data_IF_612517904674
#
_entry.id   IF_612517904674
#
_cell.length_a   1.000
_cell.length_b   1.000
_cell.length_c   1.000
_cell.angle_alpha   90.00
_cell.angle_beta   90.00
_cell.angle_gamma   90.00
#
_symmetry.space_group_name_H-M   'P 1'
#
loop_
_entity.id
_entity.type
_entity.pdbx_description
1 polymer ?
#
# COMPACT_ATOMS: atom_id res chain seq x y z
N UNK A 1 13.48 6.08 -8.17
CA UNK A 1 14.43 4.94 -8.40
C UNK A 1 15.29 5.06 -7.01
N UNK A 2 15.37 3.86 -6.57
CA UNK A 2 15.72 3.56 -4.79
C UNK A 2 17.50 3.34 -5.72
N UNK A 3 18.46 4.16 -5.96
CA UNK A 3 19.83 3.98 -6.60
C UNK A 3 20.52 2.72 -5.33
N UNK A 4 20.23 2.84 -4.52
CA UNK A 4 20.69 1.63 -3.10
C UNK A 4 19.80 0.24 -3.30
N UNK A 5 18.37 0.23 -3.20
CA UNK A 5 18.20 -1.23 -3.32
C UNK A 5 17.95 -1.58 -4.69
N UNK A 6 18.26 -0.98 -5.70
CA UNK A 6 17.43 -1.49 -7.30
C UNK A 6 16.13 -1.60 -7.16
N UNK A 7 15.74 -0.65 -6.71
CA UNK A 7 13.98 -0.91 -7.36
C UNK A 7 14.16 0.44 -8.15
N UNK A 8 13.02 0.40 -9.30
CA UNK A 8 12.48 1.47 -9.64
C UNK A 8 11.05 1.77 -9.39
N UNK A 9 11.05 2.79 -8.75
CA UNK A 9 9.43 3.72 -9.03
C UNK A 9 9.26 4.42 -9.89
N UNK A 10 7.99 4.23 -10.57
CA UNK A 10 7.68 5.27 -11.32
C UNK A 10 6.15 5.80 -10.77
N UNK A 11 6.39 7.28 -10.67
CA UNK A 11 5.56 8.10 -10.26
C UNK A 11 4.29 7.71 -11.26
N UNK A 12 3.22 7.77 -10.46
CA UNK A 12 1.93 7.76 -10.75
C UNK A 12 1.34 8.68 -11.60
N UNK A 13 1.23 9.23 -12.73
CA UNK A 13 1.19 10.21 -13.35
C UNK A 13 -0.39 11.22 -12.68
N UNK A 14 -0.59 11.96 -12.65
CA UNK A 14 -2.10 12.73 -12.04
C UNK A 14 -2.86 11.87 -11.24
N UNK A 15 -2.30 11.51 -10.04
CA UNK A 15 -2.67 10.80 -8.90
C UNK A 15 -3.51 11.89 -7.97
N UNK A 16 -4.64 11.51 -7.39
CA UNK A 16 -5.05 12.10 -6.25
C UNK A 16 -5.02 11.79 -4.91
N UNK A 17 -6.33 12.09 -4.19
CA UNK A 17 -6.09 11.83 -2.61
C UNK A 17 -6.57 10.46 -2.63
N UNK A 18 -6.15 9.26 -1.97
CA UNK A 18 -6.88 8.44 -2.01
C UNK A 18 -8.70 8.01 -1.43
N UNK A 19 -9.19 9.23 -0.83
CA UNK A 19 -10.25 9.44 -0.10
C UNK A 19 -10.52 8.77 1.03
N UNK A 20 -9.21 8.39 1.69
CA UNK A 20 -9.00 8.20 3.02
C UNK A 20 -9.92 9.08 4.43
N UNK A 21 -10.45 8.60 5.22
CA UNK A 21 -11.38 9.52 6.46
C UNK A 21 -11.31 10.74 6.96
N UNK A 22 -12.42 11.24 7.01
CA UNK A 22 -13.41 10.82 7.37
C UNK A 22 -14.73 10.56 5.70
N UNK A 23 -14.21 10.87 4.27
CA UNK A 23 -14.84 11.29 3.32
C UNK A 23 -16.15 10.06 3.42
N UNK A 24 -15.08 8.43 3.68
CA UNK A 24 -15.70 7.51 3.32
C UNK A 24 -17.17 7.29 4.58
N UNK A 25 -17.45 7.88 5.37
CA UNK A 25 -18.23 8.09 6.29
C UNK A 25 -19.46 9.13 5.78
N UNK A 26 -19.02 10.23 5.36
CA UNK A 26 -19.72 11.34 4.55
C UNK A 26 -20.38 10.58 3.43
N UNK A 27 -19.48 10.63 2.49
CA UNK A 27 -19.82 10.02 1.04
C UNK A 27 -19.17 8.66 0.56
N UNK A 28 -19.75 7.66 0.65
CA UNK A 28 -18.82 6.32 0.53
C UNK A 28 -18.72 6.06 -1.22
N UNK A 29 -20.12 6.56 -1.83
CA UNK A 29 -19.17 6.32 -3.22
C UNK A 29 -18.42 7.21 -3.81
N UNK A 30 -18.81 8.68 -3.36
CA UNK A 30 -17.60 9.46 -3.73
C UNK A 30 -15.77 9.19 -3.42
N UNK A 31 -15.85 8.10 -2.06
CA UNK A 31 -14.43 7.72 -2.11
C UNK A 31 -14.37 6.66 -2.51
N UNK A 32 -14.86 5.89 -2.74
CA UNK A 32 -14.79 4.81 -3.44
C UNK A 32 -14.80 5.23 -5.28
N UNK A 33 -15.14 6.27 -5.72
CA UNK A 33 -14.58 6.98 -7.02
C UNK A 33 -13.25 7.43 -7.16
N UNK A 34 -12.68 8.11 -5.74
CA UNK A 34 -12.05 8.48 -5.58
C UNK A 34 -10.47 7.35 -5.97
N UNK A 35 -10.66 6.82 -5.09
CA UNK A 35 -9.69 5.69 -4.66
C UNK A 35 -9.62 4.35 -6.30
N UNK A 36 -10.50 4.63 -6.76
CA UNK A 36 -10.75 3.90 -8.03
C UNK A 36 -10.25 4.58 -9.46
N UNK A 37 -10.26 5.52 -9.28
CA UNK A 37 -9.28 6.52 -10.09
C UNK A 37 -8.23 6.58 -9.80
N UNK A 38 -6.92 6.18 -8.80
CA UNK A 38 -5.66 6.12 -9.02
C UNK A 38 -5.37 4.19 -9.52
N UNK A 39 -6.55 3.54 -8.99
CA UNK A 39 -6.75 1.81 -9.36
C UNK A 39 -6.79 2.33 -10.78
N UNK A 40 -7.46 3.35 -11.56
CA UNK A 40 -7.59 2.78 -13.05
C UNK A 40 -6.59 3.51 -13.84
N UNK A 41 -5.57 4.31 -13.30
CA UNK A 41 -4.83 5.04 -13.79
C UNK A 41 -3.51 3.91 -13.82
N UNK A 42 -3.23 3.37 -12.75
CA UNK A 42 -2.06 2.31 -12.48
C UNK A 42 -2.70 1.33 -13.29
N UNK A 43 -3.71 0.71 -13.82
CA UNK A 43 -4.21 -0.65 -14.65
C UNK A 43 -3.65 -0.33 -15.76
N UNK A 44 -3.51 0.52 -16.45
CA UNK A 44 -3.12 1.12 -17.65
C UNK A 44 -1.24 0.97 -17.88
N UNK A 45 -0.79 1.19 -16.33
CA UNK A 45 0.88 0.58 -16.46
C UNK A 45 1.21 -0.60 -16.45
N UNK A 46 0.28 -1.16 -16.16
CA UNK A 46 0.76 -3.21 -16.39
C UNK A 46 1.20 -3.40 -14.82
N UNK A 47 1.69 -2.40 -14.07
CA UNK A 47 2.49 -2.78 -12.36
C UNK A 47 1.59 -3.06 -11.40
N UNK A 48 2.15 -3.36 -10.07
CA UNK A 48 1.85 -3.26 -9.13
C UNK A 48 1.43 -1.49 -8.85
N UNK A 49 0.65 -1.25 -7.79
CA UNK A 49 0.79 0.07 -7.27
C UNK A 49 1.01 0.17 -5.73
N UNK A 50 2.02 1.10 -5.40
CA UNK A 50 2.96 0.70 -3.93
C UNK A 50 2.70 2.15 -3.64
N UNK A 51 2.47 1.91 -2.04
CA UNK A 51 2.33 3.35 -1.01
C UNK A 51 2.67 3.01 -0.02
N UNK A 52 3.22 3.74 0.14
CA UNK A 52 3.89 3.92 1.61
C UNK A 52 3.11 4.49 3.07
N UNK A 53 1.60 4.97 2.52
CA UNK A 53 0.73 5.38 3.77
C UNK A 53 -0.31 3.97 3.86
N UNK A 54 -0.29 4.17 5.03
CA UNK A 54 -1.60 2.54 5.19
C UNK A 54 -2.60 2.89 5.23
N UNK A 55 -2.66 4.26 5.36
CA UNK A 55 -4.68 5.02 4.74
C UNK A 55 -4.74 4.40 3.53
N UNK A 56 -3.69 4.69 2.70
CA UNK A 56 -3.83 4.75 0.89
C UNK A 56 -4.22 3.36 0.78
N UNK A 57 -3.40 2.75 1.16
CA UNK A 57 -3.17 1.19 1.45
C UNK A 57 -4.66 0.54 1.64
N UNK A 58 -4.63 0.39 2.97
CA UNK A 58 -6.28 0.00 3.14
C UNK A 58 -7.02 0.34 2.48
N UNK A 59 -7.42 2.03 1.92
CA UNK A 59 -8.39 2.45 1.06
C UNK A 59 -8.91 1.62 -0.66
N UNK A 60 -7.67 1.95 -0.92
CA UNK A 60 -7.05 1.67 -2.02
C UNK A 60 -7.82 0.06 -1.91
N UNK A 61 -6.95 -1.27 -1.33
CA UNK A 61 -7.22 -2.01 -1.51
C UNK A 61 -8.83 -2.84 -0.62
N UNK A 62 -9.51 -2.04 0.15
CA UNK A 62 -11.07 -1.85 -0.27
C UNK A 62 -11.83 -1.70 -1.19
N UNK A 63 -11.84 -0.54 -1.92
CA UNK A 63 -11.93 -0.12 -3.19
C UNK A 63 -11.93 -1.18 -3.75
N UNK A 64 -10.38 -1.44 -4.11
CA UNK A 64 -10.42 -2.88 -5.39
C UNK A 64 -11.21 -4.56 -4.78
N UNK A 65 -11.22 -4.41 -3.59
CA UNK A 65 -11.84 -5.98 -3.44
C UNK A 65 -13.76 -5.74 -3.08
N UNK A 66 -13.89 -4.16 -3.08
CA UNK A 66 -15.62 -3.83 -2.79
C UNK A 66 -16.06 -3.97 -4.37
N UNK A 67 -15.36 -3.54 -5.06
CA UNK A 67 -15.66 -3.25 -6.85
C UNK A 67 -15.87 -5.16 -7.41
N UNK A 68 -15.02 -5.64 -6.56
CA UNK A 68 -14.80 -7.23 -7.23
C UNK A 68 -16.44 -7.95 -7.01
N UNK A 69 -16.66 -7.44 -5.49
CA UNK A 69 -17.70 -7.95 -4.65
C UNK A 69 -18.83 -7.59 -4.51
N UNK A 70 -19.22 -6.28 -5.23
CA UNK A 70 -20.56 -5.52 -5.37
C UNK A 70 -20.79 -5.07 -6.86
N UNK A 71 -21.37 -5.74 -7.82
CA UNK A 71 -21.67 -5.18 -8.86
C UNK A 71 -22.08 -3.62 -9.27
N UNK A 72 -22.98 -3.69 -8.03
CA UNK A 72 -24.17 -2.68 -8.56
C UNK A 72 -23.40 -1.26 -7.94
N UNK A 73 -22.15 -1.12 -6.85
CA UNK A 73 -21.60 -0.15 -6.47
C UNK A 73 -20.75 0.33 -7.93
N UNK A 74 -19.92 -0.78 -8.47
CA UNK A 74 -19.13 -0.42 -9.33
C UNK A 74 -19.63 -0.38 -10.64
N UNK A 75 -20.76 -0.59 -10.99
CA UNK A 75 -21.55 0.36 -12.04
C UNK A 75 -21.18 2.01 -12.20
N UNK A 76 -21.93 1.93 -10.55
CA UNK A 76 -21.72 3.52 -10.10
C UNK A 76 -20.28 3.84 -10.34
N UNK A 77 -19.16 3.53 -10.06
CA UNK A 77 -18.14 3.84 -9.61
C UNK A 77 -16.99 4.11 -11.43
N UNK A 78 -17.50 2.93 -12.26
CA UNK A 78 -17.83 3.26 -13.70
C UNK A 78 -18.39 4.00 -14.48
N UNK A 79 -19.52 4.68 -14.27
CA UNK A 79 -20.10 6.07 -14.84
C UNK A 79 -19.18 7.07 -14.09
N UNK A 80 -18.62 7.17 -13.31
CA UNK A 80 -17.49 8.46 -12.65
C UNK A 80 -16.43 8.41 -13.65
N UNK A 81 -15.96 7.01 -13.58
CA UNK A 81 -14.53 6.78 -14.15
C UNK A 81 -14.60 7.05 -15.74
N UNK A 82 -15.54 6.67 -16.16
CA UNK A 82 -16.45 7.35 -18.09
C UNK A 82 -16.06 9.04 -17.98
N UNK A 83 -16.53 9.57 -17.01
CA UNK A 83 -16.89 11.00 -17.30
C UNK A 83 -15.14 11.50 -17.63
N UNK A 84 -14.47 10.82 -16.60
CA UNK A 84 -13.04 11.00 -16.61
C UNK A 84 -12.02 10.01 -17.85
N UNK A 85 -12.38 10.04 -18.83
CA UNK A 85 -12.35 9.16 -19.44
C UNK A 85 -11.14 8.24 -19.14
N UNK A 86 -11.62 7.09 -17.76
CA UNK A 86 -10.92 6.27 -17.36
C UNK A 86 -11.86 4.74 -17.49
N UNK A 87 -10.91 3.74 -17.10
CA UNK A 87 -11.47 2.09 -17.11
C UNK A 87 -10.95 1.79 -16.32
N UNK A 88 -12.15 1.40 -15.49
CA UNK A 88 -10.82 0.20 -14.62
C UNK A 88 -11.57 -1.79 -14.54
N UNK A 89 -10.64 -2.30 -14.36
CA UNK A 89 -10.95 -3.86 -14.74
C UNK A 89 -10.95 -4.98 -13.24
N UNK A 90 -10.05 -4.18 -12.44
CA UNK A 90 -9.95 -5.15 -11.13
C UNK A 90 -8.51 -5.58 -11.13
N UNK A 91 -7.49 -5.20 -11.63
CA UNK A 91 -6.18 -6.29 -12.26
C UNK A 91 -5.59 -6.17 -11.39
N UNK A 92 -5.33 -4.68 -10.91
CA UNK A 92 -3.93 -3.95 -10.10
C UNK A 92 -3.93 -4.54 -8.98
N UNK A 93 -2.74 -5.26 -8.51
CA UNK A 93 -2.06 -5.52 -7.10
C UNK A 93 -1.72 -4.12 -6.27
N UNK A 94 -2.33 -3.97 -4.96
CA UNK A 94 -1.92 -2.73 -4.46
C UNK A 94 -1.15 -3.45 -3.40
N UNK A 95 -0.12 -2.56 -2.84
CA UNK A 95 0.87 -3.62 -2.23
C UNK A 95 1.45 -2.17 -1.03
N UNK A 96 1.80 -2.54 -0.10
CA UNK A 96 2.81 -1.52 0.93
C UNK A 96 3.90 -1.14 0.81
N UNK A 97 4.27 -0.06 0.33
CA UNK A 97 6.04 0.01 0.71
C UNK A 97 6.88 -1.11 1.31
N UNK A 98 6.38 -1.08 2.57
CA UNK A 98 7.03 -2.17 3.57
C UNK A 98 6.72 -3.77 3.02
N UNK A 99 5.23 -4.33 2.33
CA UNK A 99 5.59 -5.59 2.04
C UNK A 99 6.50 -5.77 0.76
N UNK A 100 6.72 -4.53 0.18
CA UNK A 100 7.75 -4.85 -1.13
C UNK A 100 9.30 -4.69 -0.85
N UNK A 101 9.64 -3.96 0.72
CA UNK A 101 10.98 -4.04 0.92
C UNK A 101 11.15 -5.41 1.84
N UNK A 102 10.07 -6.16 2.18
CA UNK A 102 10.26 -7.30 3.02
C UNK A 102 10.02 -8.41 2.13
N UNK A 103 9.15 -8.78 1.28
CA UNK A 103 9.02 -9.74 0.31
C UNK A 103 9.32 -9.75 -0.58
N UNK A 104 9.82 -9.08 -1.81
CA UNK A 104 10.36 -9.01 -3.15
C UNK A 104 11.86 -8.40 -2.91
N UNK A 105 12.22 -7.41 -2.10
CA UNK A 105 13.89 -6.91 -2.07
C UNK A 105 14.12 -8.41 -0.92
N UNK A 106 13.90 -8.44 0.65
CA UNK A 106 13.99 -8.72 1.45
C UNK A 106 15.43 -8.97 2.51
N UNK A 107 15.05 -9.13 3.97
CA UNK A 107 16.00 -8.29 4.94
C UNK A 107 17.57 -8.92 4.30
N UNK A 108 18.38 -9.98 4.06
CA UNK A 108 19.09 -10.06 3.19
C UNK A 108 19.78 -8.62 2.95
N UNK A 109 19.30 -8.92 1.36
CA UNK A 109 19.64 -7.98 0.54
C UNK A 109 19.54 -6.31 1.49
N UNK A 110 18.73 -5.91 1.89
CA UNK A 110 18.76 -4.79 2.62
C UNK A 110 19.91 -4.20 3.60
N UNK A 111 20.20 -5.41 4.45
CA UNK A 111 21.09 -5.41 5.43
C UNK A 111 22.79 -5.22 4.60
N UNK A 112 22.69 -6.22 3.45
CA UNK A 112 24.14 -6.08 2.54
C UNK A 112 24.40 -4.80 2.10
N UNK A 113 23.46 -4.11 2.09
CA UNK A 113 23.38 -2.27 1.77
C UNK A 113 23.63 -1.27 2.65
N UNK A 114 23.53 -1.64 4.18
CA UNK A 114 23.73 -0.81 5.35
C UNK A 114 25.25 -0.42 5.26
N UNK A 115 25.05 0.91 5.36
CA UNK A 115 26.49 2.19 4.92
C UNK A 115 26.87 2.53 6.95
N UNK A 116 25.67 2.50 7.63
CA UNK A 116 26.04 2.80 8.89
C UNK A 116 24.18 2.26 9.38
N UNK A 117 24.92 1.33 10.49
CA UNK A 117 23.85 0.60 11.18
C UNK A 117 23.19 1.03 12.16
N UNK A 118 22.37 0.56 12.77
CA UNK A 118 21.27 1.51 13.65
C UNK A 118 22.04 1.00 15.52
N UNK A 119 23.33 0.37 15.73
CA UNK A 119 23.79 -0.16 16.61
C UNK A 119 23.31 0.08 17.71
N UNK A 120 22.79 -0.18 18.74
CA UNK A 120 23.02 0.46 20.53
C UNK A 120 21.44 1.39 20.23
N UNK A 121 21.07 1.24 19.05
CA UNK A 121 19.20 1.70 19.09
C UNK A 121 18.22 0.95 19.69
N UNK A 122 17.35 1.38 20.39
CA UNK A 122 16.29 0.35 20.60
C UNK A 122 15.24 1.04 20.23
N UNK A 123 14.44 0.39 19.68
CA UNK A 123 13.58 0.92 17.91
C UNK A 123 12.32 0.18 18.75
N UNK A 124 10.97 0.93 18.76
CA UNK A 124 9.38 -0.03 19.38
C UNK A 124 9.27 0.67 17.36
N UNK A 125 8.71 -1.02 16.98
CA UNK A 125 8.36 -1.12 15.79
C UNK A 125 6.86 -0.72 15.82
N UNK A 126 6.29 0.83 15.50
CA UNK A 126 4.95 1.20 15.43
C UNK A 126 4.36 0.90 13.98
N UNK A 127 3.40 -0.45 13.98
CA UNK A 127 2.86 -0.77 12.84
C UNK A 127 1.14 0.03 12.46
N UNK A 128 1.12 0.96 13.09
CA UNK A 128 -0.39 1.59 13.31
C UNK A 128 -1.46 0.40 13.12
N UNK A 129 -2.52 1.20 13.00
CA UNK A 129 -4.08 0.09 12.66
C UNK A 129 -3.97 -0.67 11.91
N UNK A 130 -3.53 -0.23 10.54
CA UNK A 130 -3.93 -0.40 9.45
C UNK A 130 -2.99 -1.21 8.62
N UNK A 131 -1.85 -0.82 8.52
CA UNK A 131 -0.70 -1.60 7.39
C UNK A 131 -0.81 -3.04 7.30
N UNK A 132 -1.30 -3.88 8.04
CA UNK A 132 -1.70 -5.68 8.52
C UNK A 132 -2.78 -5.38 8.77
N UNK A 133 -3.84 -4.95 8.12
CA UNK A 133 -5.47 -5.11 8.31
C UNK A 133 -5.95 -5.82 7.28
N UNK A 134 -5.25 -5.55 5.86
CA UNK A 134 -5.84 -6.08 4.83
C UNK A 134 -6.21 -7.32 4.34
N UNK A 135 -7.37 -7.89 3.77
CA UNK A 135 -8.09 -9.32 3.82
C UNK A 135 -7.19 -10.02 3.61
N UNK A 136 -6.16 -9.51 2.44
CA UNK A 136 -4.67 -10.43 1.68
C UNK A 136 -3.24 -9.67 2.68
N UNK A 137 -3.61 -9.54 3.69
CA UNK A 137 -2.11 -9.10 4.07
C UNK A 137 -1.24 -9.17 3.76
N UNK A 138 0.29 -8.93 3.90
CA UNK A 138 1.35 -9.48 4.08
C UNK A 138 2.14 -9.88 5.43
N UNK A 139 1.49 -9.56 6.46
CA UNK A 139 2.28 -10.17 7.74
C UNK A 139 0.83 -10.23 8.49
N UNK A 140 1.05 -10.87 9.93
CA UNK A 140 0.22 -11.67 10.49
C UNK A 140 -0.91 -10.08 11.33
N UNK A 141 -2.04 -10.30 11.26
CA UNK A 141 -2.75 -9.02 11.97
C UNK A 141 -2.65 -8.69 13.38
N UNK A 142 -2.48 -9.66 13.83
CA UNK A 142 -2.23 -9.88 15.42
C UNK A 142 -0.79 -9.48 16.26
N UNK A 143 0.47 -10.34 15.11
CA UNK A 143 1.78 -10.65 15.91
C UNK A 143 2.58 -10.20 14.45
N UNK A 144 2.12 -9.16 14.26
CA UNK A 144 2.96 -8.58 12.92
C UNK A 144 4.75 -8.61 13.46
N UNK A 145 5.55 -9.39 12.15
CA UNK A 145 6.92 -9.06 12.72
C UNK A 145 7.87 -8.23 11.60
N UNK A 146 7.19 -7.97 10.61
CA UNK A 146 8.15 -7.58 9.64
C UNK A 146 9.29 -6.18 9.71
N UNK A 147 8.17 -5.00 10.49
CA UNK A 147 9.09 -4.13 11.48
C UNK A 147 10.27 -4.35 11.80
N UNK A 148 9.73 -5.32 12.84
CA UNK A 148 10.76 -5.97 13.96
C UNK A 148 12.08 -6.75 13.17
N UNK A 149 11.99 -7.37 11.98
CA UNK A 149 12.95 -8.14 11.04
C UNK A 149 13.45 -6.84 10.60
N UNK A 150 12.66 -6.13 10.28
CA UNK A 150 13.58 -4.98 9.29
C UNK A 150 14.32 -3.97 10.41
N UNK A 151 14.21 -3.65 11.63
CA UNK A 151 14.55 -2.98 12.07
C UNK A 151 15.79 -3.89 12.79
N UNK A 152 16.03 -5.28 13.13
CA UNK A 152 16.81 -6.31 13.17
C UNK A 152 18.02 -5.87 12.15
N UNK A 153 17.51 -6.12 10.55
CA UNK A 153 18.11 -5.94 9.56
C UNK A 153 19.37 -5.02 9.41
N UNK A 154 18.62 -3.75 9.80
CA UNK A 154 19.18 -2.17 9.84
C UNK A 154 20.16 -2.33 10.73
N UNK A 155 20.56 -3.21 12.07
CA UNK A 155 21.46 -3.22 12.96
C UNK A 155 20.42 -2.95 14.28
N UNK A 156 19.43 -2.66 14.60
CA UNK A 156 18.66 -2.16 15.65
C UNK A 156 18.26 -3.07 16.56
N UNK A 157 18.08 -2.91 17.71
CA UNK A 157 17.33 -3.62 18.73
C UNK A 157 15.57 -3.35 18.81
N UNK A 158 14.87 -4.20 17.83
CA UNK A 158 13.25 -4.04 18.32
C UNK A 158 12.62 -4.41 19.66
N UNK A 159 12.33 -3.16 20.14
CA UNK A 159 11.78 -3.90 21.40
C UNK A 159 10.54 -4.44 21.62
N UNK A 160 9.83 -4.97 22.92
CA UNK A 160 8.75 -5.05 22.69
C UNK A 160 7.57 -4.22 23.11
N UNK A 161 6.37 -3.96 23.07
CA UNK A 161 5.51 -2.80 23.56
C UNK A 161 4.63 -3.53 23.87
#
# INVERSE_FOLDING_TARGET
>A
MSKVLDIELIELNDWNCCGSTPYSSIDELASFCLSARNLALAEKTGFDLVTPCSSCYITLNRTNSYLKEYPQVKAKVDEALAAGNLEYHGTVRVRHLLDVFVNDIGYDAIGSKVKRNLDGLKVAPYYGCQVVRPRFGFDHPEFPQSLDKLIASLGGEPVPF
#
